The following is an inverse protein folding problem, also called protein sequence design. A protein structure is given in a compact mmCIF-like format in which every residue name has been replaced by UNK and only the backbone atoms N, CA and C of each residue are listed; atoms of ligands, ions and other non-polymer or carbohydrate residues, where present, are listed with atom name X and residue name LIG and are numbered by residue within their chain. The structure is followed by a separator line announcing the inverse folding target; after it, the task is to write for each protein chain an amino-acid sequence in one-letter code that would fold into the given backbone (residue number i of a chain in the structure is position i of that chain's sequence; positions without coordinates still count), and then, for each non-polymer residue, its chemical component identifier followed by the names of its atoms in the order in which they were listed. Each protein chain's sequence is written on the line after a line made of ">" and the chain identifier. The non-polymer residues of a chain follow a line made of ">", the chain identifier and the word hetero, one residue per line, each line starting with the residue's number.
data_IF_400932539419
#
_entry.id   IF_400932539419
#
_cell.length_a   1.000
_cell.length_b   1.000
_cell.length_c   1.000
_cell.angle_alpha   90.00
_cell.angle_beta   90.00
_cell.angle_gamma   90.00
#
_symmetry.space_group_name_H-M   'P 1'
#
loop_
_entity.id
_entity.type
_entity.pdbx_description
1 polymer ?
#
# COMPACT_ATOMS: atom_id res chain seq x y z
N UNK A 1 18.93 -1.17 -8.37
CA UNK A 1 17.41 -1.47 -8.63
C UNK A 1 16.82 -0.91 -7.25
N UNK A 2 15.24 -0.55 -7.93
CA UNK A 2 14.34 -0.30 -6.73
C UNK A 2 14.35 -1.97 -6.25
N UNK A 3 13.48 -1.70 -5.17
CA UNK A 3 12.94 -2.80 -4.28
C UNK A 3 11.43 -2.78 -4.44
N UNK A 4 10.59 -4.01 -5.07
CA UNK A 4 8.96 -3.97 -4.94
C UNK A 4 8.52 -4.37 -3.88
N UNK A 5 7.18 -3.58 -3.73
CA UNK A 5 6.67 -4.59 -2.43
C UNK A 5 5.03 -4.85 -3.24
N UNK A 6 4.66 -5.97 -3.32
CA UNK A 6 3.46 -6.65 -3.61
C UNK A 6 2.57 -6.09 -2.05
N UNK A 7 1.59 -5.73 -1.58
CA UNK A 7 0.81 -5.37 -0.40
C UNK A 7 -0.57 -6.13 -0.80
N UNK A 8 -1.03 -6.54 0.19
CA UNK A 8 -2.47 -7.20 0.30
C UNK A 8 -3.02 -7.02 1.18
N UNK A 9 -4.04 -6.52 1.32
CA UNK A 9 -4.86 -5.38 2.17
C UNK A 9 -6.03 -6.29 2.34
N UNK A 10 -6.42 -6.90 3.36
CA UNK A 10 -7.84 -7.50 4.13
C UNK A 10 -8.56 -7.10 4.87
N UNK A 11 -9.59 -6.72 4.11
CA UNK A 11 -10.27 -5.26 5.07
C UNK A 11 -11.64 -6.49 5.65
N UNK A 12 -11.90 -5.54 7.07
CA UNK A 12 -13.54 -6.46 7.48
C UNK A 12 -14.31 -6.47 6.60
N UNK A 13 -15.00 -5.65 5.71
CA UNK A 13 -16.01 -5.75 4.99
C UNK A 13 -16.28 -5.35 3.79
N UNK A 14 -17.38 -5.50 2.67
CA UNK A 14 -17.30 -4.73 1.38
C UNK A 14 -17.19 -3.17 1.72
N UNK A 15 -17.72 -2.52 2.48
CA UNK A 15 -17.63 -1.16 2.84
C UNK A 15 -17.02 -0.75 3.05
N UNK A 16 -15.98 -1.40 4.25
CA UNK A 16 -14.55 -0.73 4.44
C UNK A 16 -13.44 -0.85 3.36
N UNK A 17 -13.85 -1.65 2.31
CA UNK A 17 -13.00 -1.77 1.48
C UNK A 17 -13.21 -0.88 0.74
N UNK A 18 -14.17 -0.24 0.00
CA UNK A 18 -14.61 0.59 -1.09
C UNK A 18 -14.17 2.12 -0.70
N UNK A 19 -14.55 2.18 0.91
CA UNK A 19 -14.10 3.38 1.52
C UNK A 19 -12.89 3.27 1.44
N UNK A 20 -11.70 2.61 1.77
CA UNK A 20 -10.39 2.42 1.78
C UNK A 20 -9.76 2.80 0.64
N UNK A 21 -10.11 1.83 -0.43
CA UNK A 21 -9.72 2.29 -1.75
C UNK A 21 -10.24 3.47 -2.46
N UNK A 22 -11.38 3.57 -2.28
CA UNK A 22 -11.65 5.45 -3.12
C UNK A 22 -11.53 6.42 -2.24
N UNK A 23 -11.34 6.88 -0.76
CA UNK A 23 -11.51 7.87 -0.03
C UNK A 23 -10.04 7.68 0.85
N UNK A 24 -9.49 6.59 1.00
CA UNK A 24 -8.20 6.67 1.88
C UNK A 24 -6.88 6.62 1.18
N UNK A 25 -7.47 5.33 0.45
CA UNK A 25 -5.55 5.67 -0.36
C UNK A 25 -5.04 6.21 -1.27
N UNK A 26 -5.95 7.07 -2.09
CA UNK A 26 -5.82 8.32 -2.35
C UNK A 26 -4.83 9.11 -2.19
N UNK A 27 -5.16 9.73 -0.52
CA UNK A 27 -4.46 10.54 0.53
C UNK A 27 -2.99 9.97 0.60
N UNK A 28 -3.00 8.47 0.57
CA UNK A 28 -1.60 7.73 0.80
C UNK A 28 -0.80 7.64 -0.67
N UNK A 29 -1.38 8.67 -1.82
CA UNK A 29 -0.40 8.67 -2.86
C UNK A 29 -0.32 10.15 -3.26
N UNK A 30 -0.48 10.86 -2.07
CA UNK A 30 -0.26 12.21 -2.40
C UNK A 30 0.92 12.37 -0.71
N UNK A 31 0.83 11.55 0.05
CA UNK A 31 2.06 11.30 1.09
C UNK A 31 3.38 10.44 0.76
N UNK A 32 2.68 9.75 -0.43
CA UNK A 32 4.05 8.64 -0.59
C UNK A 32 5.69 9.27 -0.96
N UNK A 33 5.29 10.13 -1.79
CA UNK A 33 6.31 10.30 -2.21
C UNK A 33 7.53 11.23 -1.44
N UNK A 34 6.64 12.12 -0.43
CA UNK A 34 7.50 12.44 0.88
C UNK A 34 8.23 11.37 1.47
N UNK A 35 7.98 10.23 1.16
CA UNK A 35 8.35 9.50 2.39
C UNK A 35 9.46 7.85 1.14
N UNK A 36 9.53 8.59 -0.24
CA UNK A 36 10.73 7.50 -1.05
C UNK A 36 9.63 6.61 -1.96
N UNK A 37 8.62 6.44 -1.29
CA UNK A 37 7.64 5.73 -2.00
C UNK A 37 6.59 5.89 -3.13
N UNK A 38 6.65 4.51 -3.59
CA UNK A 38 6.02 5.08 -5.37
C UNK A 38 4.92 4.06 -5.70
N UNK A 39 3.70 4.12 -5.61
CA UNK A 39 2.69 3.12 -6.15
C UNK A 39 2.52 3.04 -7.33
N UNK A 40 2.25 2.23 -7.77
CA UNK A 40 2.50 1.59 -9.30
C UNK A 40 0.92 1.32 -9.99
N UNK A 41 0.29 0.94 -8.52
CA UNK A 41 -0.93 0.89 -8.92
C UNK A 41 -1.82 0.11 -7.95
N UNK A 42 -2.82 0.20 -7.67
CA UNK A 42 -3.68 -0.75 -6.79
C UNK A 42 -4.99 -1.18 -7.19
N UNK A 43 -5.91 -2.49 -6.88
CA UNK A 43 -6.48 -2.99 -7.76
C UNK A 43 -7.18 -4.11 -6.82
N UNK A 44 -8.53 -4.55 -6.94
CA UNK A 44 -9.51 -5.74 -6.51
C UNK A 44 -8.94 -6.44 -7.77
N UNK A 45 -9.33 -7.59 -6.55
CA UNK A 45 -9.72 -8.89 -7.89
C UNK A 45 -11.22 -8.97 -8.09
N UNK A 46 -11.05 -9.32 -9.76
CA UNK A 46 -12.44 -9.65 -10.11
C UNK A 46 -12.88 -10.79 -9.52
N UNK A 47 -14.19 -10.85 -9.12
CA UNK A 47 -15.06 -11.92 -8.30
C UNK A 47 -14.05 -12.79 -6.64
N UNK A 48 -13.47 -11.65 -6.50
CA UNK A 48 -12.96 -11.50 -4.75
C UNK A 48 -14.31 -11.93 -3.75
N UNK A 49 -14.12 -13.08 -3.64
CA UNK A 49 -14.78 -13.20 -2.20
C UNK A 49 -14.63 -12.70 -0.73
N UNK A 50 -12.95 -12.51 -1.06
CA UNK A 50 -12.61 -11.74 0.26
C UNK A 50 -12.68 -10.34 -0.05
N UNK A 51 -12.70 -8.99 0.43
CA UNK A 51 -13.07 -7.70 0.49
C UNK A 51 -11.16 -7.78 0.52
N UNK A 52 -10.29 -7.53 0.01
CA UNK A 52 -9.34 -7.39 -0.53
C UNK A 52 -8.61 -6.08 -1.66
N UNK A 53 -7.46 -5.49 -1.01
CA UNK A 53 -6.80 -4.51 -1.65
C UNK A 53 -5.77 -4.34 -2.10
N UNK A 54 -4.93 -5.15 -3.94
CA UNK A 54 -3.73 -5.10 -3.88
C UNK A 54 -2.95 -3.91 -4.69
N UNK A 55 -1.72 -4.10 -4.02
CA UNK A 55 -0.65 -2.52 -4.21
C UNK A 55 0.14 -3.13 -4.53
N UNK A 56 0.40 -2.49 -5.68
CA UNK A 56 1.66 -2.93 -6.07
C UNK A 56 3.01 -1.24 -5.69
N UNK A 57 4.07 -1.21 -4.87
CA UNK A 57 4.61 -0.03 -4.69
C UNK A 57 6.23 -0.54 -4.65
N UNK A 58 6.90 0.93 -5.01
CA UNK A 58 8.48 0.40 -4.77
C UNK A 58 9.22 1.49 -4.00
N UNK A 59 10.45 1.27 -3.75
CA UNK A 59 10.99 1.89 -3.09
C UNK A 59 12.52 2.13 -3.49
N UNK A 60 13.53 3.02 -3.17
CA UNK A 60 14.78 3.43 -3.64
C UNK A 60 15.75 2.16 -3.53
N UNK A 61 16.41 2.24 -4.45
CA UNK A 61 17.66 1.08 -4.22
C UNK A 61 18.13 1.16 -2.70
N UNK A 62 18.72 0.38 -2.00
CA UNK A 62 19.11 0.80 -0.72
C UNK A 62 18.22 0.65 0.17
N UNK A 63 17.19 1.27 0.45
CA UNK A 63 16.27 1.41 1.18
C UNK A 63 15.43 0.10 1.96
N UNK A 64 15.43 0.21 3.03
CA UNK A 64 14.23 -0.96 3.65
C UNK A 64 13.30 -1.21 3.58
N UNK A 65 12.23 -1.63 2.39
CA UNK A 65 10.56 -1.13 2.56
C UNK A 65 10.47 -1.27 3.87
N UNK A 66 10.27 -2.29 5.00
CA UNK A 66 10.04 -2.22 6.31
C UNK A 66 10.19 -1.20 7.24
N UNK A 67 10.81 -0.40 7.07
CA UNK A 67 11.44 0.66 7.66
C UNK A 67 11.35 2.40 7.06
N UNK A 68 10.93 2.19 5.87
CA UNK A 68 10.25 3.20 5.46
C UNK A 68 8.88 3.19 5.24
N UNK A 69 8.39 2.70 5.58
CA UNK A 69 6.67 2.20 6.19
C UNK A 69 6.82 2.39 7.05
N UNK A 70 7.33 2.01 8.36
CA UNK A 70 7.28 2.71 9.61
C UNK A 70 7.45 3.89 9.59
N UNK A 71 8.26 4.49 8.94
CA UNK A 71 8.80 6.04 9.22
C UNK A 71 7.44 6.93 8.88
N UNK A 72 6.52 6.68 7.72
CA UNK A 72 5.45 6.52 7.24
C UNK A 72 4.44 6.29 8.13
N UNK A 73 4.04 5.27 8.70
CA UNK A 73 3.16 4.80 9.65
C UNK A 73 3.41 5.67 11.29
N UNK A 74 4.90 6.61 11.69
CA UNK A 74 4.41 7.22 12.63
C UNK A 74 4.19 8.54 11.92
N UNK A 75 4.09 9.60 10.56
CA UNK A 75 4.00 10.73 10.84
C UNK A 75 2.62 11.54 10.44
N UNK A 76 3.15 12.48 10.82
CA UNK A 76 1.35 13.30 10.37
C UNK A 76 0.79 13.13 9.14
N UNK A 77 1.67 12.96 8.48
CA UNK A 77 0.71 12.84 6.99
C UNK A 77 -0.01 11.55 6.88
N UNK A 78 0.54 10.32 7.75
CA UNK A 78 -0.17 9.06 8.01
C UNK A 78 -1.24 9.30 8.62
N UNK A 79 -1.59 10.19 9.70
CA UNK A 79 -2.70 9.91 10.96
C UNK A 79 -3.85 11.08 10.27
N UNK A 80 -3.38 12.06 8.80
CA UNK A 80 -4.06 12.90 8.23
C UNK A 80 -4.58 11.64 7.14
N UNK A 81 -4.18 11.35 7.01
CA UNK A 81 -4.23 10.14 5.73
C UNK A 81 -5.44 8.93 5.91
N UNK A 82 -5.38 8.84 7.04
CA UNK A 82 -6.30 7.73 7.62
C UNK A 82 -7.41 8.47 8.54
N UNK A 83 -7.84 9.56 8.11
CA UNK A 83 -8.89 10.04 9.11
C UNK A 83 -10.43 9.81 8.56
N UNK A 84 -10.74 9.74 9.61
CA UNK A 84 -12.27 9.53 9.57
C UNK A 84 -12.73 7.53 9.13
N UNK A 85 -11.55 7.06 9.05
CA UNK A 85 -11.20 5.24 8.99
C UNK A 85 -10.72 5.04 10.25
N UNK A 86 -11.63 3.73 10.38
CA UNK A 86 -10.86 2.97 11.54
C UNK A 86 -10.48 1.76 11.14
N UNK A 87 -9.16 1.65 11.81
CA UNK A 87 -8.03 1.41 11.12
C UNK A 87 -8.05 -0.45 11.77
N UNK A 88 -8.80 -0.75 12.14
CA UNK A 88 -9.26 -1.69 12.77
C UNK A 88 -9.73 -2.60 11.90
N UNK A 89 -10.32 -2.19 10.39
CA UNK A 89 -11.06 -2.59 9.74
C UNK A 89 -9.70 -3.04 8.39
N UNK A 90 -8.80 -3.01 9.09
CA UNK A 90 -7.54 -3.54 8.12
C UNK A 90 -7.77 -4.93 9.06
N UNK A 91 -8.15 -6.16 8.42
CA UNK A 91 -8.17 -7.51 9.66
C UNK A 91 -6.64 -7.98 9.03
N UNK A 92 -5.85 -7.77 8.29
CA UNK A 92 -5.22 -8.03 7.90
C UNK A 92 -3.60 -7.71 6.51
N UNK A 93 -2.61 -7.91 6.71
CA UNK A 93 -1.62 -7.28 5.66
C UNK A 93 -0.40 -8.43 5.11
N UNK A 94 -0.94 -8.28 3.78
CA UNK A 94 0.32 -9.36 3.31
C UNK A 94 1.13 -8.58 2.66
N UNK A 95 2.48 -8.98 2.77
CA UNK A 95 3.71 -7.80 2.11
C UNK A 95 4.58 -9.06 1.74
N UNK A 96 4.86 -9.00 0.07
CA UNK A 96 5.77 -9.96 -0.40
C UNK A 96 6.57 -8.59 -0.83
N UNK A 97 7.60 -9.09 -0.60
CA UNK A 97 9.60 -8.16 -0.91
C UNK A 97 9.59 -8.62 -2.35
N UNK A 98 9.38 -7.68 -3.77
CA UNK A 98 9.93 -8.33 -4.50
C UNK A 98 11.14 -7.58 -5.59
N UNK A 99 12.24 -8.55 -6.21
CA UNK A 99 13.50 -8.07 -6.38
C UNK A 99 12.65 -7.92 -8.22
N UNK A 100 13.34 -7.17 -8.80
CA UNK A 100 12.87 -7.11 -10.06
C UNK A 100 14.02 -8.17 -11.11
N UNK A 101 13.57 -8.81 -12.43
CA UNK A 101 14.48 -9.21 -12.90
C UNK A 101 15.57 -8.39 -13.58
N UNK A 102 16.58 -8.47 -14.50
CA UNK A 102 17.19 -7.78 -15.33
C UNK A 102 16.47 -7.40 -16.34
N UNK A 103 16.21 -8.21 -17.21
CA UNK A 103 14.65 -8.14 -18.07
C UNK A 103 13.10 -7.63 -17.85
N UNK A 104 13.57 -7.48 -16.79
CA UNK A 104 11.56 -6.94 -16.47
C UNK A 104 11.35 -5.32 -16.85
N UNK A 105 10.15 -5.19 -17.35
CA UNK A 105 10.10 -4.49 -18.27
C UNK A 105 9.79 -2.96 -16.90
N UNK A 106 9.41 -3.70 -15.76
CA UNK A 106 9.27 -2.63 -14.45
C UNK A 106 10.46 -3.01 -13.44
N UNK A 107 11.48 -1.97 -13.13
CA UNK A 107 12.18 -2.25 -12.54
C UNK A 107 13.17 -1.35 -11.99
#
# INVERSE_FOLDING_TARGET
>A
MRTFELRVYKLRTKEALDFYREKIYPRHLNSFPLFGIEAHGFWTAKEDIEPRLFVLASYAAGEDPGEVVRRYMQSTEFADDIRDFNVSDIVGVESTILIPSTSSPLK
#
